data_IF_737841048442
#
_entry.id   IF_737841048442
#
_cell.length_a   1.000
_cell.length_b   1.000
_cell.length_c   1.000
_cell.angle_alpha   90.00
_cell.angle_beta   90.00
_cell.angle_gamma   90.00
#
_symmetry.space_group_name_H-M   'P 1'
#
loop_
_entity.id
_entity.type
_entity.pdbx_description
1 polymer ?
#
# COMPACT_ATOMS: atom_id res chain seq x y z
N UNK A 1 -8.44 -9.48 -12.30
CA UNK A 1 -7.40 -8.94 -12.71
C UNK A 1 -6.14 -8.72 -13.39
N UNK A 2 -5.38 -7.79 -13.79
CA UNK A 2 -4.16 -8.37 -14.89
C UNK A 2 -2.62 -8.65 -13.49
N UNK A 3 -2.36 -10.02 -12.98
CA UNK A 3 -0.97 -10.77 -12.66
C UNK A 3 0.06 -10.67 -13.43
N UNK A 4 1.04 -9.56 -13.36
CA UNK A 4 2.52 -9.57 -13.16
C UNK A 4 3.44 -9.70 -12.55
N UNK A 5 5.11 -10.29 -12.55
CA UNK A 5 5.88 -10.42 -12.12
C UNK A 5 7.21 -9.58 -12.52
N UNK A 6 7.72 -8.93 -12.17
CA UNK A 6 8.67 -8.53 -12.50
C UNK A 6 10.25 -8.42 -11.78
N UNK A 7 11.10 -9.15 -12.53
CA UNK A 7 12.43 -9.09 -11.37
C UNK A 7 13.89 -8.86 -11.85
N UNK A 8 14.60 -8.56 -10.94
CA UNK A 8 15.48 -7.97 -11.30
C UNK A 8 16.69 -9.16 -10.02
N UNK A 9 17.52 -9.81 -10.91
CA UNK A 9 18.44 -10.67 -10.20
C UNK A 9 20.33 -9.21 -10.06
N UNK A 10 20.61 -9.79 -8.70
CA UNK A 10 22.05 -9.06 -8.51
C UNK A 10 22.13 -7.83 -9.17
N UNK A 11 21.08 -6.94 -9.11
CA UNK A 11 21.33 -5.61 -9.14
C UNK A 11 22.51 -5.21 -8.44
N UNK A 12 23.85 -3.94 -9.34
CA UNK A 12 24.65 -3.21 -8.89
C UNK A 12 24.65 -2.41 -8.06
N UNK A 13 23.84 -2.60 -7.12
CA UNK A 13 23.63 -1.91 -6.23
C UNK A 13 23.72 -2.81 -4.59
N UNK A 14 24.38 -2.11 -3.10
CA UNK A 14 24.06 -2.60 -1.93
C UNK A 14 22.41 -3.13 -1.74
N UNK A 15 22.26 -3.99 -1.09
CA UNK A 15 20.81 -4.42 -0.78
C UNK A 15 20.09 -3.33 -0.05
N UNK A 16 20.39 -1.94 0.90
CA UNK A 16 19.74 -0.92 1.59
C UNK A 16 19.11 -0.16 0.18
N UNK A 17 20.32 -0.01 -1.12
CA UNK A 17 19.88 1.18 -2.09
C UNK A 17 18.98 0.34 -3.43
N UNK A 18 18.98 -1.02 -2.95
CA UNK A 18 17.92 -1.67 -3.96
C UNK A 18 16.66 -1.70 -3.27
N UNK A 19 16.41 -1.50 -1.90
CA UNK A 19 15.30 -1.49 -1.09
C UNK A 19 14.51 0.14 -1.70
N UNK A 20 15.68 0.79 -0.74
CA UNK A 20 14.97 2.09 -1.65
C UNK A 20 14.59 2.32 -3.34
N UNK A 21 15.41 1.31 -3.78
CA UNK A 21 14.60 1.61 -5.21
C UNK A 21 13.38 1.00 -5.53
N UNK A 22 13.08 -0.47 -4.88
CA UNK A 22 11.93 -0.74 -5.32
C UNK A 22 10.87 0.00 -4.13
N UNK A 23 10.94 0.34 -3.28
CA UNK A 23 10.01 1.64 -2.58
C UNK A 23 9.99 2.69 -3.56
N UNK A 24 10.80 3.70 -4.24
CA UNK A 24 10.62 4.42 -4.90
C UNK A 24 9.96 4.30 -6.37
N UNK A 25 10.07 3.11 -6.99
CA UNK A 25 9.37 2.18 -7.84
C UNK A 25 7.54 2.23 -7.76
N UNK A 26 7.43 1.23 -7.15
CA UNK A 26 5.83 1.93 -6.07
C UNK A 26 5.51 3.46 -6.15
N UNK A 27 6.30 4.01 -5.36
CA UNK A 27 5.95 5.21 -5.02
C UNK A 27 5.66 6.46 -5.90
N UNK A 28 6.98 6.42 -7.05
CA UNK A 28 6.35 6.77 -8.28
C UNK A 28 4.79 6.56 -9.24
N UNK A 29 4.72 5.18 -8.86
CA UNK A 29 3.32 4.98 -9.68
C UNK A 29 2.63 5.65 -8.61
N UNK A 30 2.20 5.43 -7.41
CA UNK A 30 1.21 6.35 -6.60
C UNK A 30 1.12 7.75 -7.04
N UNK A 31 2.41 7.53 -7.25
CA UNK A 31 2.23 9.78 -7.77
C UNK A 31 1.47 9.86 -9.32
N UNK A 32 2.48 9.44 -9.40
CA UNK A 32 1.34 9.31 -11.73
C UNK A 32 0.13 8.56 -11.53
N UNK A 33 -0.50 7.71 -10.67
CA UNK A 33 -1.28 7.65 -10.72
C UNK A 33 -2.89 8.56 -9.98
N UNK A 34 -1.88 9.26 -8.96
CA UNK A 34 -2.58 10.75 -8.48
C UNK A 34 -3.30 11.48 -9.33
N UNK A 35 -1.77 11.80 -9.99
CA UNK A 35 -1.78 12.95 -11.18
C UNK A 35 -2.22 12.50 -12.12
N UNK A 36 -3.05 11.39 -12.54
CA UNK A 36 -4.33 11.02 -13.55
C UNK A 36 -5.77 10.89 -13.37
N UNK A 37 -5.80 11.06 -11.77
CA UNK A 37 -7.17 11.18 -11.39
C UNK A 37 -7.26 10.15 -10.49
N UNK A 38 -6.63 9.14 -10.61
CA UNK A 38 -6.61 7.96 -9.56
C UNK A 38 -6.60 7.90 -7.98
N UNK A 39 -6.65 6.72 -7.34
CA UNK A 39 -6.52 6.37 -6.38
C UNK A 39 -6.07 5.27 -5.78
N UNK A 40 -5.14 5.16 -4.84
CA UNK A 40 -4.63 3.67 -4.34
C UNK A 40 -5.50 3.13 -4.09
N UNK A 41 -6.68 3.37 -3.30
CA UNK A 41 -7.31 2.09 -2.67
C UNK A 41 -8.34 1.65 -4.14
N UNK A 42 -8.02 1.98 -5.06
CA UNK A 42 -8.43 1.50 -6.44
C UNK A 42 -7.58 1.31 -7.77
N UNK A 43 -6.26 1.51 -6.91
CA UNK A 43 -5.31 0.31 -7.96
C UNK A 43 -5.72 -1.30 -8.34
N UNK A 44 -5.56 -1.52 -7.18
CA UNK A 44 -5.36 -2.99 -6.92
C UNK A 44 -4.11 -3.26 -6.28
N UNK A 45 -3.86 -4.43 -5.80
CA UNK A 45 -2.46 -4.68 -5.63
C UNK A 45 -1.18 -4.80 -6.09
N UNK A 46 0.00 -4.25 -5.30
CA UNK A 46 1.49 -4.03 -5.89
C UNK A 46 2.21 -4.09 -4.67
N UNK A 47 2.86 -5.01 -4.65
CA UNK A 47 3.89 -5.58 -3.49
C UNK A 47 5.53 -5.61 -4.57
N UNK A 48 5.94 -4.82 -3.95
CA UNK A 48 7.51 -4.73 -3.81
C UNK A 48 8.75 -6.02 -3.07
N UNK A 49 9.32 -6.48 -3.15
CA UNK A 49 10.15 -7.49 -2.40
C UNK A 49 11.64 -7.15 -2.72
N UNK A 50 12.35 -6.82 -1.80
CA UNK A 50 14.14 -6.97 -1.56
C UNK A 50 14.34 -8.21 -1.12
N UNK A 51 15.36 -8.71 -2.12
CA UNK A 51 16.37 -9.53 -1.35
C UNK A 51 17.54 -9.69 -1.93
N UNK A 52 18.80 -9.60 -0.84
CA UNK A 52 20.34 -8.94 -1.20
C UNK A 52 20.44 -8.15 -2.02
N UNK A 53 20.53 -7.92 -3.17
CA UNK A 53 20.90 -6.89 -4.06
C UNK A 53 19.59 -7.18 -5.08
N UNK A 54 18.55 -8.11 -5.11
CA UNK A 54 17.16 -8.69 -6.34
C UNK A 54 16.10 -7.80 -5.37
N UNK A 55 15.99 -7.54 -6.91
CA UNK A 55 14.37 -6.51 -6.61
C UNK A 55 12.99 -7.56 -7.33
N UNK A 56 11.87 -7.68 -6.73
CA UNK A 56 10.58 -8.05 -7.17
C UNK A 56 9.42 -7.24 -7.13
N UNK A 57 9.14 -7.27 -8.13
CA UNK A 57 7.54 -6.93 -7.89
C UNK A 57 6.62 -7.45 -8.59
N UNK A 58 5.23 -8.02 -7.64
CA UNK A 58 4.03 -9.03 -7.90
C UNK A 58 2.97 -7.90 -8.12
N UNK A 59 2.19 -7.44 -9.10
CA UNK A 59 1.09 -6.79 -9.09
C UNK A 59 0.08 -7.82 -9.40
N UNK A 60 -1.15 -6.97 -8.90
CA UNK A 60 -2.43 -7.65 -9.13
C UNK A 60 -3.47 -6.13 -9.70
N UNK A 61 -3.02 -5.21 -10.61
CA UNK A 61 -3.92 -4.46 -10.70
C UNK A 61 -5.45 -4.16 -11.54
N UNK A 62 -6.38 -3.48 -10.89
CA UNK A 62 -7.98 -3.70 -11.54
C UNK A 62 -7.53 -3.39 -12.97
N UNK A 63 -7.55 -2.49 -13.72
CA UNK A 63 -7.56 -2.10 -15.18
C UNK A 63 -6.31 -2.39 -15.67
N UNK A 64 -6.66 -2.32 -17.10
CA UNK A 64 -5.38 -2.01 -18.06
C UNK A 64 -4.65 -1.47 -17.77
N UNK A 65 -5.41 -0.32 -17.67
CA UNK A 65 -4.80 1.48 -17.44
C UNK A 65 -4.15 1.55 -16.57
N UNK A 66 -4.35 1.48 -15.72
CA UNK A 66 -3.48 0.98 -14.13
C UNK A 66 -1.89 0.21 -14.42
N UNK A 67 -2.06 -1.26 -15.35
CA UNK A 67 -1.24 -1.91 -15.68
C UNK A 67 -0.18 -0.94 -16.53
N UNK A 68 -0.94 -0.47 -17.74
CA UNK A 68 0.15 0.11 -18.65
C UNK A 68 1.06 1.57 -17.93
N UNK A 69 0.25 2.20 -16.74
CA UNK A 69 0.77 2.92 -16.07
C UNK A 69 1.97 2.65 -15.55
N UNK A 70 1.78 1.32 -14.47
CA UNK A 70 2.85 0.64 -13.81
C UNK A 70 4.13 0.02 -15.03
N UNK A 71 3.79 -0.30 -15.83
CA UNK A 71 4.92 -0.87 -17.24
C UNK A 71 5.85 0.16 -17.54
N UNK A 72 4.60 1.50 -17.81
CA UNK A 72 5.60 2.91 -17.88
C UNK A 72 6.46 3.27 -17.11
N UNK A 73 6.30 3.01 -15.58
CA UNK A 73 6.94 3.36 -14.69
C UNK A 73 8.39 2.30 -13.83
N UNK A 74 7.69 1.33 -14.49
CA UNK A 74 8.95 0.24 -14.18
C UNK A 74 10.26 0.10 -15.63
N UNK A 75 9.96 0.77 -16.44
CA UNK A 75 10.81 0.85 -17.74
C UNK A 75 11.09 2.84 -17.28
N UNK A 76 10.57 3.52 -16.76
CA UNK A 76 11.07 4.60 -16.80
C UNK A 76 12.60 4.89 -15.80
N UNK A 77 13.50 5.63 -17.17
CA UNK A 77 15.16 5.87 -16.61
C UNK A 77 14.84 7.36 -15.95
N UNK A 78 14.22 8.00 -16.08
CA UNK A 78 13.92 9.72 -15.20
C UNK A 78 14.70 9.50 -14.27
N UNK A 79 15.54 10.01 -13.56
CA UNK A 79 16.31 10.36 -12.23
C UNK A 79 15.28 10.18 -11.04
N UNK A 80 15.00 9.98 -9.54
CA UNK A 80 14.13 10.09 -8.66
C UNK A 80 14.55 11.47 -8.18
N UNK A 81 13.50 12.02 -8.16
CA UNK A 81 13.62 13.57 -7.22
C UNK A 81 13.82 13.29 -6.16
N UNK A 82 14.65 14.34 -5.06
CA UNK A 82 15.05 14.22 -4.12
C UNK A 82 13.79 14.44 -3.18
N UNK A 83 12.81 15.01 -3.47
CA UNK A 83 11.92 15.16 -2.46
C UNK A 83 11.05 13.15 -1.47
N UNK A 84 10.55 12.63 -3.50
CA UNK A 84 10.63 11.18 -3.40
C UNK A 84 11.55 10.11 -2.58
N UNK A 85 12.72 10.22 -2.79
CA UNK A 85 13.67 9.99 -2.15
C UNK A 85 13.88 9.98 -0.26
N UNK A 86 13.68 11.43 -0.40
CA UNK A 86 13.55 11.49 1.30
C UNK A 86 12.22 10.72 2.10
N UNK A 87 10.96 11.03 1.20
CA UNK A 87 9.50 10.33 1.64
C UNK A 87 9.92 9.02 1.57
N UNK A 88 10.83 8.11 0.47
CA UNK A 88 10.56 6.84 0.37
C UNK A 88 11.92 6.44 1.77
N UNK A 89 12.51 6.73 1.92
CA UNK A 89 13.62 6.56 3.15
C UNK A 89 12.69 6.75 4.63
N UNK A 90 12.15 7.80 5.07
CA UNK A 90 11.34 8.20 5.80
C UNK A 90 10.30 6.35 5.79
N UNK A 91 10.08 6.37 5.17
CA UNK A 91 8.88 5.27 5.12
C UNK A 91 9.81 3.83 5.63
N UNK A 92 10.90 3.68 4.73
CA UNK A 92 12.03 2.69 5.26
C UNK A 92 12.56 2.75 6.74
N UNK A 93 12.66 3.68 7.03
CA UNK A 93 13.16 4.33 8.65
C UNK A 93 12.02 3.42 9.57
N UNK A 94 10.99 3.90 9.20
CA UNK A 94 9.40 3.66 9.85
C UNK A 94 9.50 1.44 9.81
N UNK A 95 9.01 0.96 8.55
CA UNK A 95 9.71 -0.13 8.42
C UNK A 95 10.90 -1.13 8.76
N UNK A 96 11.92 -0.72 9.17
CA UNK A 96 13.24 -1.04 9.81
C UNK A 96 13.25 -0.49 10.93
N UNK A 97 12.70 0.37 11.60
CA UNK A 97 12.58 1.15 12.84
C UNK A 97 14.16 1.72 13.10
N UNK A 98 14.49 1.92 12.42
CA UNK A 98 15.90 2.35 12.47
C UNK A 98 16.14 3.88 11.56
N UNK A 99 16.86 5.00 11.64
CA UNK A 99 17.63 5.40 11.30
C UNK A 99 18.34 5.71 9.78
N UNK A 100 18.34 6.64 9.29
CA UNK A 100 18.76 6.46 7.63
C UNK A 100 19.59 7.76 7.32
N UNK A 101 20.65 7.68 7.47
CA UNK A 101 21.47 9.15 6.84
C UNK A 101 22.29 8.47 5.31
N UNK A 102 21.85 9.86 4.52
CA UNK A 102 22.27 9.91 3.23
C UNK A 102 23.82 9.97 2.94
N UNK A 103 24.83 9.44 2.98
CA UNK A 103 25.81 9.91 2.99
C UNK A 103 26.93 10.35 1.96
N UNK A 104 26.37 9.98 0.65
CA UNK A 104 26.69 10.29 -0.29
C UNK A 104 25.41 10.75 -1.57
N UNK A 105 25.30 11.78 -1.78
CA UNK A 105 24.24 12.08 -2.37
C UNK A 105 24.54 11.40 -4.21
N UNK A 106 25.30 11.74 -4.53
CA UNK A 106 25.65 11.99 -5.86
C UNK A 106 25.70 10.13 -6.23
N UNK A 107 26.65 9.65 -5.12
CA UNK A 107 26.25 7.93 -5.52
C UNK A 107 25.47 7.40 -4.94
N UNK A 108 24.27 7.80 -4.42
CA UNK A 108 22.70 7.18 -4.41
C UNK A 108 22.50 7.61 -5.67
N UNK A 109 22.37 8.54 -6.32
CA UNK A 109 21.72 9.26 -7.36
C UNK A 109 22.54 8.33 -8.17
N UNK A 110 23.52 8.07 -8.72
CA UNK A 110 24.43 6.92 -9.59
C UNK A 110 23.65 5.68 -9.88
N UNK A 111 23.60 5.08 -8.39
CA UNK A 111 23.06 3.79 -8.46
C UNK A 111 21.85 3.47 -8.54
N UNK A 112 20.81 4.35 -8.27
CA UNK A 112 19.37 3.90 -8.14
C UNK A 112 19.79 4.10 -10.15
N UNK A 113 20.33 5.38 -10.67
CA UNK A 113 20.14 5.36 -12.30
C UNK A 113 20.86 3.90 -12.59
N UNK A 114 21.72 3.03 -11.85
CA UNK A 114 22.04 1.64 -12.78
C UNK A 114 20.87 1.04 -12.65
N UNK A 115 20.81 0.60 -10.88
CA UNK A 115 19.00 -0.01 -10.61
C UNK A 115 18.39 0.26 -11.70
N UNK A 116 17.86 0.88 -12.35
CA UNK A 116 16.85 1.18 -13.03
C UNK A 116 16.74 1.15 -14.41
N UNK A 117 18.28 1.55 -14.81
CA UNK A 117 18.76 1.06 -16.47
C UNK A 117 18.57 -0.58 -16.42
N UNK A 118 19.54 -1.30 -15.23
CA UNK A 118 19.76 -2.46 -15.48
C UNK A 118 17.80 -3.88 -14.75
N UNK A 119 17.33 -2.84 -14.06
CA UNK A 119 16.08 -3.89 -14.03
C UNK A 119 15.56 -3.86 -15.33
N UNK A 120 15.57 -2.95 -16.24
CA UNK A 120 14.77 -2.63 -17.59
C UNK A 120 15.60 -3.93 -18.34
N UNK A 121 16.69 -4.11 -18.58
CA UNK A 121 17.50 -5.00 -19.64
C UNK A 121 17.13 -6.49 -18.42
N UNK A 122 17.13 -6.68 -17.25
CA UNK A 122 16.85 -7.88 -16.67
C UNK A 122 15.21 -8.18 -17.56
N UNK A 123 14.33 -7.42 -17.68
CA UNK A 123 13.03 -7.86 -18.29
C UNK A 123 13.43 -8.09 -19.72
N UNK A 124 14.38 -7.81 -20.35
CA UNK A 124 14.59 -8.35 -21.91
C UNK A 124 15.13 -9.76 -21.98
N UNK A 125 15.81 -10.28 -20.70
CA UNK A 125 16.98 -10.91 -21.02
C UNK A 125 17.17 -12.25 -19.95
N UNK A 126 17.72 -13.08 -20.10
CA UNK A 126 17.71 -14.72 -19.65
C UNK A 126 18.37 -13.66 -17.80
N UNK A 127 18.06 -14.13 -16.88
CA UNK A 127 18.93 -14.30 -15.76
C UNK A 127 20.10 -14.37 -15.33
N UNK A 128 20.84 -13.13 -15.06
CA UNK A 128 22.28 -13.67 -15.07
C UNK A 128 22.80 -12.94 -13.58
N UNK A 129 23.20 -13.99 -13.02
CA UNK A 129 24.30 -13.41 -11.14
C UNK A 129 25.21 -13.15 -11.56
N UNK A 130 26.11 -12.82 -12.38
CA UNK A 130 27.65 -12.33 -12.56
C UNK A 130 28.05 -10.92 -12.40
N UNK A 131 26.88 -10.25 -11.67
CA UNK A 131 27.33 -8.87 -11.68
C UNK A 131 27.98 -8.37 -10.51
N UNK A 132 28.88 -7.84 -10.43
CA UNK A 132 30.00 -7.10 -9.48
C UNK A 132 28.52 -5.69 -8.87
N UNK A 133 28.20 -6.39 -7.39
CA UNK A 133 27.69 -5.39 -6.85
C UNK A 133 28.64 -4.41 -6.27
N UNK A 134 27.97 -3.14 -6.11
CA UNK A 134 28.80 -1.78 -5.39
C UNK A 134 28.90 -2.38 -4.01
N UNK A 135 30.50 -2.12 -3.31
CA UNK A 135 30.82 -2.54 -1.97
C UNK A 135 30.36 -1.32 -1.07
N UNK A 136 29.82 -0.01 -1.99
CA UNK A 136 30.37 1.44 -1.28
C UNK A 136 28.71 1.67 -0.86
N UNK A 137 28.22 1.52 0.35
CA UNK A 137 26.74 1.57 0.53
C UNK A 137 26.90 3.92 0.63
N UNK A 138 25.69 4.16 -0.01
CA UNK A 138 25.69 5.75 -0.25
C UNK A 138 25.12 5.78 1.24
N UNK A 139 23.95 4.65 1.81
CA UNK A 139 22.93 4.68 3.00
C UNK A 139 24.19 4.82 4.03
N UNK A 140 23.55 5.54 5.40
CA UNK A 140 24.33 4.51 6.69
C UNK A 140 22.76 4.33 7.72
N UNK A 141 22.95 3.22 7.85
CA UNK A 141 21.85 2.78 8.43
C UNK A 141 21.48 2.36 9.88
N UNK A 142 21.23 2.74 10.85
CA UNK A 142 21.50 2.66 12.63
C UNK A 142 20.24 2.61 12.91
N UNK A 143 20.41 1.25 13.82
CA UNK A 143 19.15 0.31 14.30
C UNK A 143 18.62 1.59 15.88
N UNK A 144 17.33 1.68 15.69
CA UNK A 144 16.85 3.05 16.89
C UNK A 144 15.27 2.44 16.89
N UNK A 145 15.17 1.00 17.39
CA UNK A 145 13.69 1.01 17.67
C UNK A 145 12.38 2.14 18.69
N UNK A 146 13.87 2.51 19.73
CA UNK A 146 12.98 3.31 20.70
C UNK A 146 12.54 4.80 20.21
N UNK A 147 12.93 5.06 18.74
CA UNK A 147 12.87 6.69 18.21
C UNK A 147 11.45 6.38 17.62
N UNK A 148 10.82 4.87 17.53
CA UNK A 148 9.54 4.68 16.87
C UNK A 148 8.30 4.27 17.48
N UNK A 149 7.37 4.28 17.59
CA UNK A 149 6.03 4.26 17.87
C UNK A 149 4.99 3.11 17.55
N UNK A 150 4.18 2.17 18.17
CA UNK A 150 3.44 1.56 17.05
C UNK A 150 2.00 2.23 17.46
N UNK A 151 1.03 2.91 16.05
CA UNK A 151 -0.12 3.57 15.81
C UNK A 151 -1.19 2.84 15.33
N UNK A 152 -2.23 2.43 16.38
CA UNK A 152 -3.40 1.97 15.90
C UNK A 152 -4.65 2.42 15.08
N UNK A 153 -4.66 2.26 14.42
CA UNK A 153 -6.17 2.99 13.63
C UNK A 153 -7.55 2.00 13.63
N UNK A 154 -8.36 2.29 14.62
CA UNK A 154 -9.61 1.82 14.15
C UNK A 154 -11.04 2.33 13.73
N UNK A 155 -11.33 1.96 12.23
CA UNK A 155 -12.52 2.28 12.00
C UNK A 155 -13.56 1.44 12.31
N UNK A 156 -14.71 1.86 12.72
CA UNK A 156 -15.78 1.42 13.33
C UNK A 156 -17.47 1.90 12.97
N UNK A 157 -18.19 0.98 12.50
CA UNK A 157 -19.52 1.24 12.02
C UNK A 157 -20.42 0.48 12.82
N UNK A 158 -21.76 1.15 13.52
CA UNK A 158 -22.30 0.49 14.85
C UNK A 158 -23.70 0.10 13.58
N UNK A 159 -24.82 -0.81 14.23
CA UNK A 159 -25.50 -1.14 13.96
C UNK A 159 -25.94 -1.43 12.73
N UNK A 160 -24.73 -2.55 11.86
CA UNK A 160 -24.85 -2.70 10.69
C UNK A 160 -26.00 -3.78 10.30
N UNK A 161 -26.75 -3.59 9.23
CA UNK A 161 -27.17 -5.16 8.83
C UNK A 161 -26.41 -6.15 8.53
N UNK A 162 -26.91 -7.21 8.17
CA UNK A 162 -26.44 -8.20 7.05
C UNK A 162 -25.29 -7.58 6.08
N UNK A 163 -26.22 -7.50 5.05
CA UNK A 163 -25.65 -6.91 4.10
C UNK A 163 -25.15 -5.22 4.06
N UNK A 164 -24.53 -5.03 5.51
CA UNK A 164 -23.70 -3.71 5.36
C UNK A 164 -22.33 -4.14 6.29
N UNK A 165 -22.53 -5.13 6.64
CA UNK A 165 -21.95 -6.45 7.34
C UNK A 165 -20.97 -6.70 6.05
N UNK A 166 -21.13 -7.68 5.18
CA UNK A 166 -21.08 -8.09 4.10
C UNK A 166 -20.71 -7.02 2.99
N UNK A 167 -20.95 -6.07 2.72
CA UNK A 167 -20.20 -4.80 1.89
C UNK A 167 -19.09 -3.94 2.66
N UNK A 168 -19.12 -3.42 4.04
CA UNK A 168 -17.56 -3.74 4.85
C UNK A 168 -16.65 -4.51 4.77
N UNK A 169 -17.15 -5.81 4.76
CA UNK A 169 -16.20 -6.70 4.98
C UNK A 169 -15.65 -6.44 3.61
N UNK A 170 -16.31 -6.57 2.31
CA UNK A 170 -15.49 -6.50 0.79
C UNK A 170 -14.78 -5.22 0.90
N UNK A 171 -15.00 -4.20 1.65
CA UNK A 171 -14.77 -3.44 1.09
C UNK A 171 -13.78 -2.41 2.42
N UNK A 172 -13.48 -2.64 3.27
CA UNK A 172 -12.44 -2.28 4.07
C UNK A 172 -11.10 -2.07 4.06
N UNK A 173 -10.65 -2.29 2.96
CA UNK A 173 -9.64 -2.81 2.42
C UNK A 173 -9.14 -1.13 1.70
N UNK A 174 -10.28 -0.79 1.16
CA UNK A 174 -10.64 0.56 0.55
C UNK A 174 -10.42 1.45 1.82
N UNK A 175 -11.24 1.54 2.91
CA UNK A 175 -11.21 2.18 4.18
C UNK A 175 -9.81 2.62 4.36
N UNK A 176 -8.98 1.62 4.91
CA UNK A 176 -7.54 1.81 5.17
C UNK A 176 -6.50 2.08 4.21
N UNK A 177 -6.52 1.96 3.36
CA UNK A 177 -5.99 3.13 2.21
C UNK A 177 -6.24 4.48 1.95
N UNK A 178 -7.66 4.53 2.18
CA UNK A 178 -7.68 6.14 2.24
C UNK A 178 -7.52 6.73 3.43
N UNK A 179 -7.20 6.16 4.67
CA UNK A 179 -6.74 6.30 5.69
C UNK A 179 -5.44 6.66 5.67
N UNK A 180 -4.93 5.48 5.13
CA UNK A 180 -3.06 5.75 4.58
C UNK A 180 -2.85 7.40 3.84
N UNK A 181 -3.51 7.40 3.30
CA UNK A 181 -3.34 8.59 1.96
C UNK A 181 -3.47 10.09 2.96
N UNK A 182 -4.13 10.38 3.35
CA UNK A 182 -4.91 11.19 4.60
C UNK A 182 -3.98 11.44 5.52
N UNK A 183 -2.97 10.51 6.38
CA UNK A 183 -3.22 10.05 7.70
C UNK A 183 -1.64 10.18 7.84
N UNK A 184 -0.31 8.95 6.88
CA UNK A 184 0.42 8.10 7.18
C UNK A 184 1.21 8.69 5.66
N UNK A 185 0.73 8.86 4.46
CA UNK A 185 1.65 9.13 3.87
C UNK A 185 2.96 10.40 3.34
N UNK A 186 2.64 11.40 4.53
CA UNK A 186 3.29 12.67 4.81
C UNK A 186 4.09 12.61 5.50
N UNK A 187 4.27 11.28 6.25
CA UNK A 187 4.78 10.93 7.97
C UNK A 187 5.90 9.83 7.51
N UNK A 188 7.20 9.98 8.33
CA UNK A 188 7.69 8.70 8.44
C UNK A 188 6.75 7.72 9.15
N UNK A 189 5.94 6.69 8.56
CA UNK A 189 5.40 5.60 9.27
C UNK A 189 5.41 4.08 7.93
N UNK A 190 5.09 3.20 8.31
CA UNK A 190 4.68 2.02 8.01
C UNK A 190 3.77 1.18 8.52
N UNK A 191 2.97 0.33 7.16
CA UNK A 191 2.13 -0.04 8.00
C UNK A 191 2.63 -1.80 8.75
N UNK A 192 2.88 -2.02 9.87
CA UNK A 192 3.34 -3.37 10.71
C UNK A 192 2.49 -4.38 10.74
N UNK A 193 1.01 -4.17 10.71
CA UNK A 193 0.40 -5.64 10.76
C UNK A 193 -0.45 -5.35 9.12
N UNK A 194 -0.93 -6.27 8.77
CA UNK A 194 -2.01 -6.36 7.94
C UNK A 194 -3.12 -5.84 8.18
N UNK A 195 -4.26 -5.20 7.42
CA UNK A 195 -5.72 -4.86 8.69
C UNK A 195 -6.33 -6.13 8.32
N UNK A 196 -7.05 -5.78 9.30
CA UNK A 196 -8.04 -7.02 10.29
C UNK A 196 -9.71 -6.14 10.18
N UNK A 197 -10.33 -7.41 9.61
CA UNK A 197 -11.75 -7.38 9.95
C UNK A 197 -12.37 -8.15 11.06
N UNK A 198 -13.54 -7.87 11.86
CA UNK A 198 -14.39 -7.96 12.56
C UNK A 198 -15.95 -7.77 12.96
N UNK A 199 -16.82 -8.62 12.96
CA UNK A 199 -17.75 -8.58 13.11
C UNK A 199 -18.15 -8.93 14.41
N UNK A 200 -19.03 -7.92 14.70
CA UNK A 200 -19.50 -7.92 16.66
C UNK A 200 -21.19 -8.30 16.48
N UNK A 201 -21.48 -8.08 17.39
CA UNK A 201 -23.24 -8.45 17.34
C UNK A 201 -23.98 -7.44 16.69
N UNK A 202 -23.55 -6.23 17.12
CA UNK A 202 -24.43 -4.69 16.52
C UNK A 202 -23.02 -3.93 15.95
N UNK A 203 -22.24 -4.25 15.07
CA UNK A 203 -21.14 -3.70 13.80
C UNK A 203 -19.92 -3.68 13.66
N UNK A 204 -19.25 -3.68 12.88
CA UNK A 204 -18.21 -3.72 12.37
C UNK A 204 -16.94 -3.00 12.14
N UNK A 205 -15.83 -3.32 11.84
CA UNK A 205 -14.16 -2.94 12.86
C UNK A 205 -13.34 -3.78 12.03
N UNK A 206 -12.65 -2.54 11.60
CA UNK A 206 -11.39 -2.85 10.88
C UNK A 206 -10.39 -2.20 11.61
N UNK A 207 -9.26 -2.65 11.80
CA UNK A 207 -7.84 -2.14 12.45
C UNK A 207 -6.58 -2.42 11.57
N UNK A 208 -6.02 -1.58 11.59
CA UNK A 208 -4.55 -1.63 11.43
C UNK A 208 -3.54 -1.08 11.90
N UNK A 209 -2.33 -1.24 12.41
CA UNK A 209 -0.65 -1.09 12.86
C UNK A 209 -0.23 -0.61 12.46
N UNK A 210 0.33 0.82 12.33
CA UNK A 210 1.64 1.76 11.98
C UNK A 210 2.52 1.55 12.85
N UNK A 211 4.22 1.88 12.35
CA UNK A 211 5.11 2.00 13.01
C UNK A 211 5.27 3.39 12.55
N UNK A 212 5.60 4.66 13.31
CA UNK A 212 5.59 5.58 13.56
C UNK A 212 6.76 6.11 13.97
N UNK A 213 7.98 6.99 13.55
CA UNK A 213 8.63 7.88 13.98
C UNK A 213 8.13 8.78 15.07
N UNK A 214 8.86 8.43 16.27
CA UNK A 214 7.96 9.88 17.21
C UNK A 214 8.25 10.71 16.98
N UNK A 215 9.38 11.65 16.21
CA UNK A 215 9.24 13.11 15.59
C UNK A 215 7.97 13.45 14.90
N UNK A 216 8.00 12.58 14.56
CA UNK A 216 6.23 12.85 13.46
C UNK A 216 4.84 12.63 14.22
N UNK A 217 4.90 11.75 15.67
CA UNK A 217 3.79 11.92 16.13
C UNK A 217 3.03 13.44 15.91
N UNK A 218 3.27 14.43 16.20
CA UNK A 218 2.49 15.43 16.44
C UNK A 218 1.98 16.11 15.00
N UNK A 219 1.94 15.32 14.29
CA UNK A 219 1.52 15.56 12.59
C UNK A 219 0.91 14.63 12.09
N UNK A 220 0.50 13.30 13.13
CA UNK A 220 -1.15 12.66 13.12
C UNK A 220 -2.15 13.39 12.75
N UNK A 221 -2.70 12.92 11.78
CA UNK A 221 -4.12 14.07 11.64
C UNK A 221 -5.17 13.13 12.82
N UNK A 222 -5.88 14.29 13.77
CA UNK A 222 -6.79 13.33 14.12
C UNK A 222 -7.66 12.44 14.11
N UNK A 223 -8.37 11.61 14.93
CA UNK A 223 -9.59 10.96 14.89
C UNK A 223 -10.74 11.54 14.11
N UNK A 224 -11.20 12.84 14.26
CA UNK A 224 -11.99 13.47 14.18
C UNK A 224 -11.91 14.02 12.48
N UNK A 225 -10.46 14.49 11.95
CA UNK A 225 -10.10 14.83 10.72
C UNK A 225 -10.36 13.65 9.88
N UNK A 226 -9.99 12.76 10.36
CA UNK A 226 -9.61 11.10 9.20
C UNK A 226 -11.19 10.67 9.35
N UNK A 227 -12.08 10.61 10.51
CA UNK A 227 -13.47 10.32 10.22
C UNK A 227 -14.24 11.51 9.32
N UNK A 228 -13.69 12.70 9.47
CA UNK A 228 -14.60 13.45 8.53
C UNK A 228 -14.12 14.07 7.02
N UNK A 229 -12.70 13.27 6.81
CA UNK A 229 -12.19 12.62 5.65
C UNK A 229 -13.06 12.04 4.64
N UNK A 230 -13.08 10.78 5.22
CA UNK A 230 -13.80 9.00 5.06
C UNK A 230 -15.62 9.72 4.43
N UNK A 231 -16.21 9.96 5.99
CA UNK A 231 -17.24 11.10 5.56
C UNK A 231 -18.05 11.80 4.27
N UNK A 232 -16.94 12.53 4.16
CA UNK A 232 -16.70 13.68 3.00
C UNK A 232 -16.10 13.00 1.54
N UNK A 233 -15.75 11.81 1.55
CA UNK A 233 -14.89 11.01 0.31
C UNK A 233 -16.47 10.72 -0.51
N UNK A 234 -15.99 11.32 -2.03
CA UNK A 234 -16.56 11.29 -2.82
C UNK A 234 -16.57 9.95 -3.55
N UNK A 235 -17.30 8.74 -3.58
CA UNK A 235 -17.37 7.69 -3.44
C UNK A 235 -18.14 7.47 -4.93
N UNK A 236 -18.87 8.52 -5.35
CA UNK A 236 -19.91 8.44 -6.45
C UNK A 236 -18.86 8.88 -7.89
N UNK A 237 -18.16 9.65 -7.39
CA UNK A 237 -17.03 9.91 -8.96
C UNK A 237 -15.89 8.46 -9.28
N UNK A 238 -16.06 7.27 -8.08
CA UNK A 238 -15.46 6.02 -7.85
C UNK A 238 -16.29 4.71 -8.07
N UNK A 239 -17.44 5.14 -8.68
CA UNK A 239 -18.92 3.89 -9.08
C UNK A 239 -17.64 3.15 -10.29
N UNK A 240 -17.43 3.40 -11.23
CA UNK A 240 -16.55 2.86 -11.94
C UNK A 240 -15.25 1.83 -11.36
N UNK A 241 -14.51 1.99 -10.48
CA UNK A 241 -13.57 1.71 -9.41
C UNK A 241 -14.09 0.12 -8.73
N UNK A 242 -14.97 0.75 -7.60
CA UNK A 242 -15.99 0.08 -7.25
C UNK A 242 -16.71 -1.55 -8.36
N UNK A 243 -17.02 -1.24 -9.45
CA UNK A 243 -17.32 -2.29 -10.29
C UNK A 243 -15.86 -3.08 -10.82
N UNK A 244 -15.19 -2.50 -11.21
CA UNK A 244 -14.17 -3.13 -11.36
C UNK A 244 -13.19 -3.88 -10.06
N UNK A 245 -13.58 -3.43 -9.06
CA UNK A 245 -13.05 -4.34 -7.74
C UNK A 245 -14.58 -5.65 -7.53
N UNK A 246 -15.44 -5.06 -7.66
CA UNK A 246 -16.35 -6.31 -8.21
C UNK A 246 -16.78 -7.69 -9.23
N UNK A 247 -15.78 -7.15 -10.00
CA UNK A 247 -15.48 -7.64 -11.10
C UNK A 247 -14.12 -8.95 -10.78
N UNK A 248 -13.60 -7.97 -9.82
CA UNK A 248 -11.96 -9.14 -9.75
C UNK A 248 -12.62 -9.55 -8.33
N UNK A 249 -13.39 -9.44 -7.37
CA UNK A 249 -13.73 -10.76 -6.74
C UNK A 249 -14.71 -11.69 -7.32
N UNK A 250 -15.50 -11.65 -8.35
CA UNK A 250 -16.31 -12.37 -9.57
C UNK A 250 -15.24 -13.25 -10.11
N UNK A 251 -14.11 -12.89 -10.97
CA UNK A 251 -13.19 -13.86 -12.27
C UNK A 251 -12.33 -14.06 -11.07
N UNK A 252 -11.59 -13.76 -10.41
CA UNK A 252 -10.14 -13.45 -9.85
C UNK A 252 -9.76 -14.83 -8.72
N UNK A 253 -8.66 -15.61 -8.87
CA UNK A 253 -8.68 -16.56 -7.72
C UNK A 253 -8.18 -16.34 -6.52
N UNK A 254 -7.37 -15.08 -6.56
CA UNK A 254 -7.36 -14.40 -5.60
C UNK A 254 -8.17 -14.31 -4.34
N UNK A 255 -9.95 -14.53 -5.13
CA UNK A 255 -10.88 -14.11 -3.75
C UNK A 255 -11.45 -15.47 -3.72
N UNK A 256 -10.92 -16.19 -4.51
CA UNK A 256 -11.99 -18.07 -3.85
C UNK A 256 -11.83 -18.10 -2.88
N UNK A 257 -10.95 -17.37 -1.81
CA UNK A 257 -11.26 -18.30 -0.02
C UNK A 257 -12.03 -17.01 0.79
N UNK A 258 -12.41 -15.83 0.14
CA UNK A 258 -13.01 -14.78 0.12
C UNK A 258 -14.56 -14.80 0.83
N UNK A 259 -14.84 -16.32 0.75
CA UNK A 259 -16.39 -16.55 1.69
C UNK A 259 -16.10 -17.47 2.85
N UNK A 260 -14.80 -18.36 2.84
CA UNK A 260 -14.36 -18.51 4.19
C UNK A 260 -14.10 -17.92 5.17
N UNK A 261 -13.63 -16.53 4.63
CA UNK A 261 -13.17 -15.86 5.76
C UNK A 261 -14.02 -14.84 6.41
N UNK A 262 -15.26 -14.33 5.26
CA UNK A 262 -16.55 -13.62 5.93
C UNK A 262 -17.04 -14.67 6.87
N UNK A 263 -17.60 -16.34 6.31
CA UNK A 263 -18.15 -17.01 7.75
C UNK A 263 -17.04 -16.88 8.69
N UNK A 264 -15.88 -17.39 8.48
CA UNK A 264 -15.24 -17.19 10.46
C UNK A 264 -15.39 -16.18 10.79
N UNK A 265 -15.37 -14.71 10.65
CA UNK A 265 -16.05 -13.64 11.17
C UNK A 265 -16.99 -13.60 11.68
N UNK A 266 -18.63 -13.92 10.72
CA UNK A 266 -19.57 -13.35 10.84
C UNK A 266 -20.77 -15.06 10.59
N UNK A 267 -20.25 -15.94 11.11
CA UNK A 267 -21.39 -17.39 10.60
C UNK A 267 -22.06 -17.08 9.57
N UNK A 268 -22.31 -16.30 8.77
CA UNK A 268 -23.19 -16.35 7.65
C UNK A 268 -22.58 -16.79 6.66
N UNK A 269 -23.73 -17.92 6.04
CA UNK A 269 -23.03 -18.48 5.02
C UNK A 269 -23.21 -17.61 3.65
N UNK A 270 -22.61 -16.51 3.48
CA UNK A 270 -22.24 -16.40 1.93
C UNK A 270 -21.70 -16.75 0.58
N UNK A 271 -22.47 -16.81 -0.98
CA UNK A 271 -21.44 -17.21 -1.47
C UNK A 271 -20.37 -15.76 -1.96
N UNK A 272 -19.72 -16.02 -2.98
CA UNK A 272 -18.70 -14.88 -3.67
C UNK A 272 -19.88 -13.70 -3.99
N UNK A 273 -20.81 -14.33 -5.04
CA UNK A 273 -22.02 -13.97 -5.90
C UNK A 273 -22.80 -13.01 -4.84
N UNK A 274 -22.84 -13.48 -3.54
CA UNK A 274 -23.68 -12.88 -2.93
C UNK A 274 -22.88 -12.01 -2.22
N UNK A 275 -21.94 -11.80 -1.91
CA UNK A 275 -20.56 -10.38 -1.15
C UNK A 275 -20.55 -9.57 -2.61
N UNK A 276 -20.82 -10.02 -3.87
CA UNK A 276 -20.36 -9.34 -4.84
C UNK A 276 -21.25 -8.21 -5.05
N UNK A 277 -22.82 -8.63 -5.05
CA UNK A 277 -23.49 -7.94 -4.76
C UNK A 277 -23.44 -6.07 -3.82
N UNK A 278 -23.25 -6.80 -2.75
CA UNK A 278 -22.70 -5.62 -1.65
C UNK A 278 -21.78 -4.90 -2.19
N UNK A 279 -20.74 -4.87 -3.12
CA UNK A 279 -19.77 -4.07 -3.45
C UNK A 279 -20.45 -2.87 -5.04
N UNK A 280 -21.17 -1.84 -4.08
CA UNK A 280 -21.67 -0.59 -4.49
C UNK A 280 -21.60 0.69 -4.25
N UNK A 281 -21.51 1.71 -5.06
CA UNK A 281 -22.21 2.77 -4.76
C UNK A 281 -22.28 3.47 -3.39
N UNK A 282 -23.67 2.50 -3.57
CA UNK A 282 -25.12 2.86 -2.38
C UNK A 282 -24.38 2.36 -0.54
N UNK A 283 -24.23 1.21 -0.63
CA UNK A 283 -23.64 0.64 0.24
C UNK A 283 -22.23 1.44 0.99
N UNK A 284 -20.96 1.76 0.08
CA UNK A 284 -20.04 2.08 0.37
C UNK A 284 -20.36 3.85 1.31
N UNK A 285 -21.46 4.14 0.43
CA UNK A 285 -21.83 5.70 0.71
C UNK A 285 -22.27 5.11 2.17
N UNK A 286 -23.05 4.78 2.58
CA UNK A 286 -23.55 3.94 3.57
C UNK A 286 -22.37 3.75 4.48
N UNK A 287 -21.95 3.17 4.48
CA UNK A 287 -20.66 2.80 5.27
C UNK A 287 -19.70 4.41 5.84
N UNK A 288 -19.85 4.99 4.83
CA UNK A 288 -18.74 6.36 5.22
C UNK A 288 -19.48 7.19 5.67
N UNK A 289 -20.93 7.16 5.39
CA UNK A 289 -21.80 8.24 6.79
C UNK A 289 -21.55 7.73 7.76
N UNK A 290 -21.61 6.19 8.22
CA UNK A 290 -21.85 6.05 9.63
C UNK A 290 -20.32 5.29 10.43
N UNK A 291 -18.97 5.87 9.75
CA UNK A 291 -17.57 5.14 9.91
C UNK A 291 -17.52 6.20 11.10
N UNK A 292 -17.11 5.82 11.93
CA UNK A 292 -16.35 6.33 13.32
C UNK A 292 -15.03 5.78 13.53
N UNK A 293 -13.86 6.81 13.51
CA UNK A 293 -12.19 7.02 13.54
C UNK A 293 -11.59 6.64 15.06
N UNK A 294 -10.96 5.83 15.07
CA UNK A 294 -9.67 6.13 16.81
C UNK A 294 -8.85 5.79 16.43
N UNK A 295 -8.03 6.85 16.52
CA UNK A 295 -6.65 6.64 17.00
C UNK A 295 -5.78 6.42 18.31
N UNK A 296 -5.19 5.17 18.06
CA UNK A 296 -4.98 4.40 20.10
C UNK A 296 -3.38 4.62 19.42
N UNK A 297 -2.48 5.28 20.24
CA UNK A 297 -0.88 5.16 20.52
C UNK A 297 -0.99 4.15 21.79
N UNK A 298 -0.39 2.90 21.19
CA UNK A 298 0.51 2.09 22.41
C UNK A 298 1.39 3.11 22.96
N UNK A 299 1.94 3.16 24.28
CA UNK A 299 2.49 3.52 25.10
C UNK A 299 3.71 2.41 25.98
#
# INVERSE_FOLDING_TARGET
MIHNLHSAYSLPADHDTCHLFEHLIIRRFLKETEKVGGNRAFAGELYGTTSESSVFFTSALFTSESNTLFEEIINDITPFEEPLIQQSISHIEAEMQSNIDIADVTLLQEQLALCQKYFIYSQKTTPSNSRPKSKISPLKISHSPKDFTDVKIDIEIADASDELTAAFFCTYPILLDLVRDICFDKISSYPSSPGKFIAYYDGNYTSQTYTVKNTDLARLSSSETIQTYLQNFNISSHATDLRNLAEAFTSDPFYISVPIYFYQQTATPLSRNDLVKTINVANMNAILKQVKTTIILDY
#
